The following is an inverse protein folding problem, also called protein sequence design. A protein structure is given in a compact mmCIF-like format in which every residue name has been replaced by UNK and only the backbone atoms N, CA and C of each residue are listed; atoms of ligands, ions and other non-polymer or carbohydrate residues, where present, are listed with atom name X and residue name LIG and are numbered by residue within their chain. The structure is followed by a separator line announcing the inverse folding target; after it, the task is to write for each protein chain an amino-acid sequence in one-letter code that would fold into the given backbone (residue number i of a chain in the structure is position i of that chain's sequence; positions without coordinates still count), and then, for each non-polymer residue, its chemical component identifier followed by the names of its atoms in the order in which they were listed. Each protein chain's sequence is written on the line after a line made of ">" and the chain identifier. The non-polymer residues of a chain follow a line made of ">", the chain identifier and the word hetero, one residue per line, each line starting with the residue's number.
data_IF_985053780845
#
_entry.id   IF_985053780845
#
_cell.length_a   1.000
_cell.length_b   1.000
_cell.length_c   1.000
_cell.angle_alpha   90.00
_cell.angle_beta   90.00
_cell.angle_gamma   90.00
#
_symmetry.space_group_name_H-M   'P 1'
#
loop_
_entity.id
_entity.type
_entity.pdbx_description
1 polymer ?
#
# COMPACT_ATOMS: atom_id res chain seq x y z
N UNK A 1 -4.90 -25.44 28.45
CA UNK A 1 -3.77 -25.81 27.52
C UNK A 1 -3.91 -27.56 27.23
N UNK A 2 -3.41 -27.98 26.49
CA UNK A 2 -3.37 -29.37 26.25
C UNK A 2 -2.16 -30.04 25.25
N UNK A 3 -1.38 -31.24 25.38
CA UNK A 3 -0.85 -31.66 24.21
C UNK A 3 -1.49 -31.87 22.91
N UNK A 4 -0.90 -32.87 22.12
CA UNK A 4 -1.55 -33.45 20.70
C UNK A 4 -2.07 -34.59 20.70
N UNK A 5 -2.68 -35.05 20.23
CA UNK A 5 -3.79 -35.94 20.14
C UNK A 5 -4.70 -36.57 21.37
N UNK A 6 -4.82 -35.11 22.34
CA UNK A 6 -5.83 -35.42 23.70
C UNK A 6 -7.54 -35.00 23.09
N UNK A 7 -8.02 -35.08 21.53
CA UNK A 7 -8.93 -34.94 21.33
C UNK A 7 -9.47 -33.48 21.24
N UNK A 8 -8.73 -32.74 21.19
CA UNK A 8 -8.76 -30.95 20.72
C UNK A 8 -9.46 -30.63 19.15
N UNK A 9 -8.80 -31.37 18.36
CA UNK A 9 -9.20 -30.91 17.02
C UNK A 9 -10.53 -31.88 16.60
N UNK A 10 -11.00 -32.90 16.90
CA UNK A 10 -12.41 -32.63 17.30
C UNK A 10 -13.48 -31.90 17.77
N UNK A 11 -13.18 -31.93 19.40
CA UNK A 11 -13.88 -30.52 20.04
C UNK A 11 -14.04 -29.43 19.11
N UNK A 12 -13.21 -28.76 18.39
CA UNK A 12 -12.83 -27.82 17.54
C UNK A 12 -13.70 -27.63 16.64
N UNK A 13 -13.46 -29.07 15.74
CA UNK A 13 -14.60 -29.51 14.56
C UNK A 13 -15.88 -29.50 14.83
N UNK A 14 -16.53 -29.98 15.82
CA UNK A 14 -17.83 -29.59 16.46
C UNK A 14 -18.40 -28.44 16.65
N UNK A 15 -17.75 -27.57 17.41
CA UNK A 15 -17.72 -26.19 17.92
C UNK A 15 -18.05 -25.27 16.30
N UNK A 16 -16.98 -25.79 15.90
CA UNK A 16 -16.90 -25.03 14.32
C UNK A 16 -18.49 -25.43 13.42
N UNK A 17 -18.62 -26.67 13.55
CA UNK A 17 -19.98 -27.27 12.82
C UNK A 17 -21.07 -26.55 13.57
N UNK A 18 -21.18 -26.64 14.55
CA UNK A 18 -22.56 -25.86 15.36
C UNK A 18 -22.16 -24.12 15.14
N UNK A 19 -21.67 -23.54 15.18
CA UNK A 19 -21.47 -22.63 14.89
C UNK A 19 -21.66 -21.50 13.50
N UNK A 20 -21.20 -22.39 12.43
CA UNK A 20 -21.76 -22.64 10.96
C UNK A 20 -23.15 -22.37 10.71
N UNK A 21 -23.68 -23.66 11.28
CA UNK A 21 -24.74 -23.43 11.37
C UNK A 21 -25.86 -23.01 12.10
N UNK A 22 -25.48 -22.05 13.29
CA UNK A 22 -26.23 -21.40 14.36
C UNK A 22 -25.68 -19.60 13.35
N UNK A 23 -25.64 -19.83 12.43
CA UNK A 23 -25.38 -18.43 11.83
C UNK A 23 -24.01 -17.62 12.15
N UNK A 24 -23.57 -17.91 12.88
CA UNK A 24 -22.19 -16.66 13.29
C UNK A 24 -21.20 -16.65 12.89
N UNK A 25 -20.28 -15.97 12.75
CA UNK A 25 -18.87 -15.61 11.95
C UNK A 25 -17.75 -16.34 12.73
N UNK A 26 -17.45 -16.96 11.87
CA UNK A 26 -16.97 -18.33 12.61
C UNK A 26 -15.56 -18.36 11.76
N UNK A 27 -14.48 -17.90 12.39
CA UNK A 27 -12.73 -17.35 11.97
C UNK A 27 -12.18 -18.55 12.66
N UNK A 28 -11.22 -19.40 11.94
CA UNK A 28 -10.43 -20.54 12.20
C UNK A 28 -8.95 -19.92 11.75
N UNK A 29 -7.92 -20.00 13.06
CA UNK A 29 -6.61 -19.87 12.67
C UNK A 29 -6.11 -21.29 12.94
N UNK A 30 -5.56 -21.92 11.73
CA UNK A 30 -4.85 -23.41 11.67
C UNK A 30 -3.58 -23.13 11.11
N UNK A 31 -2.28 -23.59 12.35
CA UNK A 31 -1.09 -23.15 11.67
C UNK A 31 -0.98 -24.75 11.57
N UNK A 32 -1.53 -25.74 11.33
CA UNK A 32 -1.38 -26.95 10.34
C UNK A 32 -1.39 -26.95 9.31
N UNK A 33 -1.94 -26.77 8.77
CA UNK A 33 -2.80 -26.44 7.68
C UNK A 33 -3.79 -27.75 7.56
N UNK A 34 -3.90 -28.36 8.22
CA UNK A 34 -5.10 -29.55 8.53
C UNK A 34 -6.24 -29.46 7.07
N UNK A 35 -6.06 -30.37 6.56
CA UNK A 35 -7.27 -30.31 5.15
C UNK A 35 -8.06 -31.04 5.58
N UNK A 36 -8.49 -32.16 6.27
CA UNK A 36 -9.43 -32.99 7.53
C UNK A 36 -10.55 -31.31 7.85
N UNK A 37 -10.25 -30.48 8.64
CA UNK A 37 -10.32 -29.26 9.05
C UNK A 37 -11.12 -28.45 8.04
N UNK A 38 -10.46 -28.05 7.15
CA UNK A 38 -10.75 -27.18 6.19
C UNK A 38 -11.78 -27.55 5.00
N UNK A 39 -11.61 -29.09 4.80
CA UNK A 39 -12.83 -29.46 3.51
C UNK A 39 -13.63 -29.63 4.86
N UNK A 40 -13.76 -29.78 5.62
CA UNK A 40 -15.07 -30.12 6.90
C UNK A 40 -15.84 -28.48 6.96
N UNK A 41 -14.95 -27.47 7.24
CA UNK A 41 -15.75 -26.23 6.97
C UNK A 41 -16.26 -25.84 5.68
N UNK A 42 -15.80 -25.97 4.58
CA UNK A 42 -15.97 -25.89 3.67
C UNK A 42 -17.45 -26.59 3.59
N UNK A 43 -17.57 -27.64 3.92
CA UNK A 43 -18.61 -28.91 3.59
C UNK A 43 -19.70 -28.27 4.31
N UNK A 44 -19.60 -28.34 5.66
CA UNK A 44 -20.57 -27.38 6.63
C UNK A 44 -20.81 -26.20 6.53
N UNK A 45 -20.48 -25.37 5.89
CA UNK A 45 -20.80 -23.94 5.02
C UNK A 45 -21.54 -24.03 3.56
N UNK A 46 -21.12 -25.10 2.87
CA UNK A 46 -22.15 -25.49 2.26
C UNK A 46 -23.38 -25.85 2.41
N UNK A 47 -23.90 -27.07 3.55
CA UNK A 47 -24.68 -27.51 4.15
C UNK A 47 -25.51 -26.63 4.91
N UNK A 48 -25.08 -25.26 5.07
CA UNK A 48 -25.48 -24.34 5.80
C UNK A 48 -26.41 -23.42 4.78
N UNK A 49 -25.83 -23.44 3.42
CA UNK A 49 -26.73 -22.74 2.58
C UNK A 49 -25.62 -20.94 2.46
N UNK A 50 -24.10 -21.70 2.93
CA UNK A 50 -23.70 -20.41 3.55
C UNK A 50 -22.16 -20.31 2.08
N UNK A 51 -21.95 -21.39 1.16
CA UNK A 51 -20.84 -21.21 0.50
C UNK A 51 -20.26 -20.18 0.00
N UNK A 52 -20.88 -19.31 -0.42
CA UNK A 52 -20.66 -18.10 -0.95
C UNK A 52 -20.25 -17.15 -0.17
N UNK A 53 -20.08 -17.36 1.17
CA UNK A 53 -19.86 -16.93 2.46
C UNK A 53 -18.46 -17.45 2.95
N UNK A 54 -18.05 -18.30 2.57
CA UNK A 54 -16.72 -19.21 2.93
C UNK A 54 -15.41 -18.61 1.99
N UNK A 55 -14.67 -18.14 3.16
CA UNK A 55 -13.49 -17.62 2.53
C UNK A 55 -12.29 -18.64 3.19
N UNK A 56 -10.93 -19.03 2.67
CA UNK A 56 -9.47 -19.63 3.43
C UNK A 56 -8.41 -18.73 2.15
N UNK A 57 -7.47 -18.95 3.63
CA UNK A 57 -6.18 -18.02 2.81
C UNK A 57 -5.62 -18.89 3.83
N UNK A 58 -4.60 -19.86 2.09
CA UNK A 58 -3.37 -20.61 2.53
C UNK A 58 -1.81 -20.69 1.60
N UNK A 59 -0.92 -19.99 2.14
CA UNK A 59 -0.11 -19.74 1.50
C UNK A 59 0.26 -20.77 0.70
N UNK A 60 0.46 -22.15 1.19
CA UNK A 60 0.56 -23.09 -0.23
C UNK A 60 -0.44 -23.38 -1.58
N UNK A 61 -1.33 -22.46 -1.51
CA UNK A 61 -2.34 -22.79 -2.39
C UNK A 61 -2.90 -21.27 -2.68
N UNK A 62 -2.09 -20.47 -3.36
CA UNK A 62 -2.59 -18.79 -3.61
C UNK A 62 -3.42 -18.64 -4.70
N UNK A 63 -3.52 -19.57 -5.74
CA UNK A 63 -4.72 -19.66 -6.94
C UNK A 63 -6.35 -19.94 -5.86
N UNK A 64 -6.13 -20.78 -5.00
CA UNK A 64 -7.39 -20.99 -4.43
C UNK A 64 -8.15 -20.29 -3.02
N UNK A 65 -6.54 -19.17 -2.58
CA UNK A 65 -7.21 -18.45 -1.77
C UNK A 65 -7.52 -16.98 -1.63
N UNK A 66 -8.11 -16.81 -1.14
CA UNK A 66 -9.07 -15.00 -0.64
C UNK A 66 -7.29 -14.12 -0.72
N UNK A 67 -7.81 -12.81 -1.91
CA UNK A 67 -6.35 -12.18 -1.04
C UNK A 67 -6.70 -11.10 -0.44
N UNK A 68 -5.96 -10.44 0.49
CA UNK A 68 -6.11 -9.38 1.30
C UNK A 68 -4.67 -8.74 1.00
N UNK A 69 -5.71 -6.97 1.46
CA UNK A 69 -4.63 -6.38 1.43
C UNK A 69 -4.85 -5.54 2.76
N UNK A 70 -3.76 -5.54 3.69
CA UNK A 70 -3.41 -4.97 5.18
C UNK A 70 -3.33 -3.50 5.45
N UNK A 71 -2.86 -2.98 3.86
CA UNK A 71 -3.11 -1.13 4.12
C UNK A 71 -4.20 -0.76 3.06
N UNK A 72 -4.79 -1.67 2.36
CA UNK A 72 -5.60 -0.63 1.50
C UNK A 72 -7.19 -0.48 2.31
N UNK A 73 -7.03 -0.83 3.29
CA UNK A 73 -8.67 -0.44 4.35
C UNK A 73 -7.92 -0.02 5.62
N UNK A 74 -8.56 1.46 5.43
CA UNK A 74 -7.97 2.18 6.52
C UNK A 74 -8.88 3.14 6.99
N UNK A 75 -8.94 3.43 7.95
CA UNK A 75 -9.88 4.62 8.72
C UNK A 75 -8.97 6.00 8.46
N UNK A 76 -7.71 6.06 8.71
CA UNK A 76 -6.62 7.16 8.63
C UNK A 76 -5.73 7.20 7.92
N UNK A 77 -5.36 7.43 6.54
CA UNK A 77 -4.26 7.50 5.56
C UNK A 77 -3.03 6.74 6.51
N UNK A 78 -2.79 7.56 7.54
CA UNK A 78 -1.35 7.72 8.83
C UNK A 78 -1.32 6.21 9.23
N UNK A 79 -2.45 5.05 9.10
CA UNK A 79 -2.51 3.70 9.24
C UNK A 79 -1.69 2.53 8.38
N UNK A 80 -1.70 3.52 6.80
CA UNK A 80 -0.70 2.34 6.11
C UNK A 80 0.49 2.91 6.39
N UNK A 81 1.34 4.05 6.64
CA UNK A 81 2.48 4.30 7.27
C UNK A 81 2.73 3.39 8.80
N UNK A 82 2.09 3.12 9.62
CA UNK A 82 2.24 2.70 11.03
C UNK A 82 2.37 1.45 10.50
N UNK A 83 1.22 1.11 10.08
CA UNK A 83 1.17 -0.78 9.25
C UNK A 83 2.38 -1.54 8.89
N UNK A 84 3.22 -0.42 7.97
CA UNK A 84 4.89 -0.80 7.83
C UNK A 84 5.61 -0.44 8.15
N UNK A 85 5.38 0.69 8.90
CA UNK A 85 6.45 0.44 9.83
C UNK A 85 6.86 0.31 11.61
N UNK A 86 5.42 -0.13 11.67
CA UNK A 86 5.47 -1.52 12.98
C UNK A 86 6.40 -2.85 12.64
N UNK A 87 6.54 -3.24 11.87
CA UNK A 87 7.24 -4.50 11.50
C UNK A 87 8.65 -4.25 11.50
N UNK A 88 9.55 -2.65 11.93
CA UNK A 88 10.65 -2.53 12.09
C UNK A 88 10.57 -2.24 13.34
N UNK A 89 12.19 -3.16 13.83
CA UNK A 89 13.29 -2.66 14.94
C UNK A 89 12.89 -1.47 15.21
N UNK A 90 12.63 -0.81 17.12
CA UNK A 90 12.15 -0.03 17.44
C UNK A 90 13.20 0.96 18.24
N UNK A 91 13.92 0.35 18.56
CA UNK A 91 15.39 0.87 19.47
C UNK A 91 16.77 1.33 18.86
N UNK A 92 17.19 2.18 19.44
CA UNK A 92 18.69 2.60 19.18
C UNK A 92 18.69 3.48 17.52
N UNK A 93 19.72 3.34 17.06
CA UNK A 93 19.78 4.10 15.88
C UNK A 93 18.52 3.61 14.61
N UNK A 94 17.90 2.49 14.84
CA UNK A 94 16.85 1.69 13.85
C UNK A 94 15.39 3.05 14.67
N UNK A 95 15.41 3.77 15.47
CA UNK A 95 14.27 4.28 15.83
C UNK A 95 14.63 5.78 14.58
N UNK A 96 15.24 6.37 14.67
CA UNK A 96 15.46 7.36 13.13
C UNK A 96 15.18 6.91 12.16
N UNK A 97 15.53 5.67 11.50
CA UNK A 97 14.92 5.19 10.48
C UNK A 97 13.69 4.54 10.14
N UNK A 98 13.33 3.85 11.51
CA UNK A 98 11.60 3.80 11.29
C UNK A 98 10.96 5.00 11.24
N UNK A 99 10.95 6.63 12.04
CA UNK A 99 10.60 7.68 11.51
C UNK A 99 10.64 7.79 9.61
N UNK A 100 12.05 7.57 9.39
CA UNK A 100 12.00 8.19 7.83
C UNK A 100 11.38 7.51 7.34
N UNK A 101 11.21 6.13 7.64
CA UNK A 101 10.19 4.99 6.65
C UNK A 101 8.94 5.75 6.54
N UNK A 102 8.62 5.78 8.19
CA UNK A 102 6.92 6.05 8.22
C UNK A 102 6.66 7.54 7.38
N UNK A 103 7.21 8.49 8.20
CA UNK A 103 7.40 9.52 7.17
C UNK A 103 7.39 9.48 5.51
N UNK A 104 8.12 8.74 5.29
CA UNK A 104 8.23 8.02 3.50
C UNK A 104 6.96 7.63 2.91
N UNK A 105 6.76 6.77 3.69
CA UNK A 105 5.33 5.63 3.34
C UNK A 105 3.87 6.99 3.72
N UNK A 106 3.80 6.96 4.38
CA UNK A 106 3.17 8.06 5.11
C UNK A 106 2.45 9.66 3.74
N UNK A 107 3.76 9.66 2.75
CA UNK A 107 3.48 10.96 1.83
C UNK A 107 3.01 10.00 0.67
N UNK A 108 3.91 8.95 0.56
CA UNK A 108 3.04 7.89 -1.43
C UNK A 108 2.16 7.55 -0.43
N UNK A 109 1.56 7.28 0.62
CA UNK A 109 0.11 7.18 0.62
C UNK A 109 -0.70 8.26 0.89
N UNK A 110 -0.40 9.37 1.13
CA UNK A 110 -1.26 10.62 0.80
C UNK A 110 -1.74 10.54 -0.50
N UNK A 111 -0.10 10.29 -1.35
CA UNK A 111 -0.13 10.46 -3.03
C UNK A 111 -1.57 9.74 -3.25
N UNK A 112 -1.43 8.34 -3.28
CA UNK A 112 -2.42 7.37 -3.83
C UNK A 112 -3.62 7.82 -3.50
N UNK A 113 -4.27 8.54 -2.50
CA UNK A 113 -5.70 8.45 -1.90
C UNK A 113 -6.15 9.48 -2.23
N UNK A 114 -4.92 10.89 -2.97
CA UNK A 114 -5.48 11.88 -3.79
C UNK A 114 -6.08 11.69 -4.79
N UNK A 115 -4.86 10.24 -5.66
CA UNK A 115 -5.18 10.28 -7.07
C UNK A 115 -6.57 9.06 -6.85
N UNK A 116 -7.05 8.46 -5.60
CA UNK A 116 -8.42 7.79 -5.72
C UNK A 116 -7.72 6.58 -5.84
N UNK A 117 -6.46 5.98 -5.60
CA UNK A 117 -5.62 5.00 -5.98
C UNK A 117 -5.37 4.31 -3.95
N UNK A 118 -5.93 2.87 -4.50
CA UNK A 118 -5.76 1.79 -2.89
C UNK A 118 -4.30 2.32 -2.81
N UNK A 119 -4.09 2.15 -1.37
CA UNK A 119 -2.45 1.58 -1.26
C UNK A 119 -2.74 0.21 -0.92
N UNK A 120 -1.02 -0.12 -1.74
CA UNK A 120 -0.54 -1.58 -1.79
C UNK A 120 0.84 -2.10 -1.48
N UNK A 121 1.35 -3.06 -0.92
CA UNK A 121 2.53 -3.57 -0.70
C UNK A 121 3.26 -3.20 -2.04
N UNK A 122 2.73 -3.62 -3.18
CA UNK A 122 3.80 -3.71 -4.31
C UNK A 122 3.62 -1.90 -4.67
N UNK A 123 2.59 -1.16 -4.88
CA UNK A 123 2.62 -0.11 -4.92
C UNK A 123 3.56 0.65 -4.20
N UNK A 124 3.29 0.65 -2.94
CA UNK A 124 4.36 1.42 -2.00
C UNK A 124 5.76 1.06 -1.99
N UNK A 125 5.82 -0.13 -2.48
CA UNK A 125 7.39 -0.16 -2.97
C UNK A 125 7.71 0.39 -4.12
N UNK A 126 6.94 -0.08 -5.05
CA UNK A 126 7.50 0.76 -6.45
C UNK A 126 7.74 2.42 -6.52
N UNK A 127 6.67 3.35 -5.97
CA UNK A 127 6.96 4.83 -5.51
C UNK A 127 7.97 4.93 -4.43
N UNK A 128 8.44 3.71 -3.30
CA UNK A 128 9.69 4.12 -2.49
C UNK A 128 10.76 3.73 -3.10
N UNK A 129 10.65 3.25 -4.62
CA UNK A 129 12.01 2.74 -5.42
C UNK A 129 12.43 4.22 -6.28
N UNK A 130 11.02 4.44 -6.44
CA UNK A 130 11.07 5.87 -7.84
C UNK A 130 9.75 6.77 -7.39
N UNK A 131 9.77 7.98 -6.59
CA UNK A 131 8.65 8.65 -6.05
C UNK A 131 7.74 9.35 -7.48
N UNK A 132 9.14 9.97 -8.58
CA UNK A 132 8.86 10.86 -9.39
C UNK A 132 7.32 10.71 -9.82
N UNK A 133 7.13 9.22 -10.66
CA UNK A 133 5.79 8.82 -11.30
C UNK A 133 4.89 9.15 -10.02
N UNK A 134 4.31 9.08 -9.15
CA UNK A 134 3.77 9.31 -7.85
C UNK A 134 3.25 11.05 -7.96
N UNK A 135 4.84 11.82 -8.09
CA UNK A 135 4.63 13.04 -8.08
C UNK A 135 3.92 13.84 -9.05
N UNK A 136 4.25 12.72 -10.13
CA UNK A 136 3.83 13.77 -11.79
C UNK A 136 2.51 13.62 -11.49
N UNK A 137 2.25 12.57 -11.72
CA UNK A 137 0.82 12.16 -11.11
C UNK A 137 -0.06 13.00 -10.43
N UNK A 138 0.15 13.36 -9.17
CA UNK A 138 -0.64 14.18 -7.96
C UNK A 138 -0.17 15.75 -8.78
N UNK A 139 1.09 16.13 -9.13
CA UNK A 139 0.91 17.29 -9.57
C UNK A 139 0.43 17.44 -10.60
N UNK A 140 0.00 17.15 -11.86
CA UNK A 140 -0.89 16.74 -12.87
C UNK A 140 -2.30 16.58 -12.80
N UNK A 141 -2.68 15.93 -11.51
CA UNK A 141 -4.22 16.66 -10.98
C UNK A 141 -4.45 17.65 -10.12
N UNK A 142 -3.05 18.34 -9.31
CA UNK A 142 -3.40 19.78 -8.96
C UNK A 142 -2.95 20.82 -9.84
N UNK A 143 -2.94 20.69 -11.03
CA UNK A 143 -2.36 22.01 -11.57
C UNK A 143 -3.57 22.31 -12.81
N UNK A 144 -4.45 20.63 -13.01
CA UNK A 144 -5.84 20.47 -13.44
C UNK A 144 -6.59 21.60 -13.00
N UNK A 145 -6.40 21.90 -11.34
CA UNK A 145 -7.84 21.71 -10.73
C UNK A 145 -7.30 23.45 -10.39
N UNK A 146 -5.93 23.62 -10.37
CA UNK A 146 -5.87 25.56 -9.70
C UNK A 146 -5.08 26.18 -10.78
N UNK A 147 -4.59 25.28 -11.76
CA UNK A 147 -3.18 26.36 -12.45
C UNK A 147 -3.94 26.48 -13.83
N UNK A 148 -4.67 27.58 -13.92
CA UNK A 148 -4.79 28.10 -15.69
C UNK A 148 -3.77 27.83 -16.50
N UNK A 149 -3.66 27.34 -18.11
CA UNK A 149 -2.68 26.84 -18.73
C UNK A 149 -1.21 26.67 -18.44
N UNK A 150 -1.58 25.68 -17.20
CA UNK A 150 -0.11 25.20 -16.54
C UNK A 150 0.88 24.59 -17.60
N UNK A 151 0.65 24.22 -18.79
CA UNK A 151 1.15 23.13 -19.73
C UNK A 151 2.02 24.53 -20.40
N UNK A 152 1.93 25.58 -20.84
CA UNK A 152 2.96 26.51 -21.41
C UNK A 152 3.67 26.51 -20.51
N UNK A 153 3.71 27.01 -18.97
CA UNK A 153 4.90 27.52 -17.99
C UNK A 153 5.50 25.92 -17.84
N UNK A 154 5.06 24.66 -17.54
CA UNK A 154 5.65 23.57 -17.76
C UNK A 154 7.03 23.27 -18.73
N UNK A 155 6.63 23.68 -20.21
CA UNK A 155 7.15 23.61 -21.54
C UNK A 155 8.40 24.90 -21.34
N UNK A 156 8.42 25.77 -20.34
CA UNK A 156 9.12 27.12 -20.18
C UNK A 156 9.99 26.85 -19.75
N UNK A 157 10.01 26.12 -18.28
CA UNK A 157 10.66 25.27 -17.70
C UNK A 157 11.09 24.36 -17.92
N UNK A 158 11.02 23.19 -18.61
CA UNK A 158 11.76 22.17 -19.73
C UNK A 158 12.84 22.83 -20.14
N UNK A 159 12.17 23.85 -21.20
CA UNK A 159 12.91 24.67 -22.46
C UNK A 159 14.40 24.82 -21.29
N UNK A 160 14.20 25.92 -20.34
CA UNK A 160 15.08 26.56 -19.17
C UNK A 160 16.02 24.99 -18.67
N UNK A 161 15.54 23.98 -18.43
CA UNK A 161 16.05 23.11 -17.87
C UNK A 161 17.67 22.27 -18.86
N UNK A 162 17.51 22.66 -20.18
CA UNK A 162 18.39 21.96 -21.24
C UNK A 162 19.40 23.47 -21.16
N UNK A 163 18.77 24.51 -20.94
CA UNK A 163 19.72 26.00 -20.95
C UNK A 163 20.98 25.54 -20.03
N UNK A 164 22.07 26.59 -20.63
CA UNK A 164 23.49 26.41 -19.41
C UNK A 164 22.94 27.19 -19.01
N UNK A 165 23.44 27.29 -17.78
CA UNK A 165 23.04 28.43 -16.59
C UNK A 165 22.95 29.92 -16.56
N UNK A 166 23.98 30.34 -17.22
CA UNK A 166 24.39 31.46 -17.73
C UNK A 166 23.17 32.30 -19.17
N UNK A 167 22.85 31.34 -20.08
CA UNK A 167 21.71 31.54 -20.92
C UNK A 167 20.44 31.24 -20.28
N UNK A 168 20.17 30.42 -19.27
CA UNK A 168 18.75 30.37 -18.57
C UNK A 168 18.88 31.57 -17.76
N UNK A 169 19.77 32.46 -16.53
CA UNK A 169 19.76 33.42 -15.99
C UNK A 169 19.30 34.80 -16.97
N UNK A 170 20.02 34.84 -18.62
CA UNK A 170 19.56 35.80 -19.16
C UNK A 170 17.69 35.87 -19.90
N UNK A 171 17.44 34.94 -19.67
CA UNK A 171 16.06 34.33 -19.90
C UNK A 171 15.37 34.55 -18.88
N UNK A 172 15.73 35.07 -17.79
CA UNK A 172 14.70 35.48 -16.71
C UNK A 172 14.40 33.99 -15.75
N UNK A 173 15.69 32.76 -15.51
CA UNK A 173 15.19 32.20 -15.16
C UNK A 173 16.29 31.60 -14.54
N UNK A 174 15.67 32.09 -12.94
CA UNK A 174 16.83 32.10 -11.83
C UNK A 174 16.62 30.57 -10.80
N UNK A 175 16.53 29.60 -11.51
CA UNK A 175 16.72 28.14 -10.23
C UNK A 175 18.14 27.69 -10.17
N UNK A 176 18.19 26.93 -8.92
CA UNK A 176 19.14 26.00 -8.52
C UNK A 176 18.24 24.74 -8.36
N UNK A 177 18.83 23.13 -9.23
CA UNK A 177 18.39 21.93 -8.63
C UNK A 177 18.58 22.00 -7.59
N UNK A 178 18.07 20.96 -6.05
CA UNK A 178 19.17 20.28 -5.58
C UNK A 178 19.51 19.27 -5.66
N UNK A 179 20.59 18.63 -5.03
CA UNK A 179 20.90 17.51 -5.67
C UNK A 179 19.76 15.99 -5.48
N UNK A 180 19.24 15.93 -4.81
CA UNK A 180 17.92 15.24 -4.62
C UNK A 180 16.97 15.06 -6.00
N UNK A 181 16.69 16.39 -7.06
CA UNK A 181 16.48 16.44 -7.84
C UNK A 181 17.04 15.80 -9.16
N UNK A 182 18.19 15.49 -8.94
CA UNK A 182 19.03 15.31 -10.29
C UNK A 182 18.61 14.25 -10.87
N UNK A 183 18.06 12.95 -10.12
CA UNK A 183 18.09 12.04 -10.94
C UNK A 183 16.33 12.19 -11.17
N UNK A 184 15.64 12.68 -11.37
CA UNK A 184 14.46 12.87 -11.62
C UNK A 184 14.24 13.39 -12.71
N UNK A 185 13.19 12.66 -13.89
CA UNK A 185 12.83 13.49 -14.87
C UNK A 185 12.79 14.84 -15.19
N UNK A 186 12.77 15.01 -16.46
CA UNK A 186 12.48 16.27 -17.15
C UNK A 186 11.19 17.15 -16.52
N UNK A 187 10.57 16.61 -16.65
CA UNK A 187 8.85 16.85 -16.12
C UNK A 187 9.03 16.88 -15.07
N UNK A 188 9.43 15.91 -13.86
CA UNK A 188 9.24 15.86 -12.45
C UNK A 188 9.91 17.67 -12.51
N UNK A 189 11.23 18.12 -12.51
CA UNK A 189 11.97 18.97 -12.48
C UNK A 189 11.14 20.06 -12.72
N UNK A 190 10.30 20.46 -13.59
CA UNK A 190 9.86 21.18 -14.22
C UNK A 190 8.20 21.30 -13.62
N UNK A 191 7.81 20.59 -13.46
CA UNK A 191 6.84 20.68 -12.48
C UNK A 191 6.61 21.01 -10.97
N UNK A 192 7.95 20.08 -10.38
CA UNK A 192 8.62 21.37 -8.99
C UNK A 192 8.60 22.33 -9.42
N UNK A 193 9.55 23.44 -10.33
CA UNK A 193 9.91 24.89 -10.49
C UNK A 193 8.62 25.22 -10.89
N UNK A 194 7.94 24.82 -10.89
CA UNK A 194 6.58 25.54 -11.22
C UNK A 194 5.70 25.54 -10.05
N UNK A 195 5.82 24.66 -8.86
CA UNK A 195 4.93 24.55 -7.54
C UNK A 195 5.82 25.59 -6.70
#
# INVERSE_FOLDING_TARGET
>A
MGTTRVGKTRLAEILITQDIHRGDVVIVFDPKGDQELLLRMYTEAKKAGREDQFYMFHLGYPEFSAQYNPVGSFLRVTKVATRIANQMPGEGQSLAFREFVWGFVNQIAKGLVLLGRSPSYPIIKMYAQDVDPLFIDVMTTLFEKYVNSYQKRIAEFEAALDMKAEDRRKAGFDFTLPRSMQDRSKLGKAMWLLY
#
